data_IF_360284284986
#
_entry.id   IF_360284284986
#
_cell.length_a   1.000
_cell.length_b   1.000
_cell.length_c   1.000
_cell.angle_alpha   90.00
_cell.angle_beta   90.00
_cell.angle_gamma   90.00
#
_symmetry.space_group_name_H-M   'P 1'
#
loop_
_entity.id
_entity.type
_entity.pdbx_description
1 polymer ?
#
# COMPACT_ATOMS: atom_id res chain seq x y z
N UNK A 1 -3.19 -5.41 -1.32
CA UNK A 1 -2.88 -5.56 -2.82
C UNK A 1 -1.18 -5.64 -2.92
N UNK A 2 -0.87 -6.66 -3.73
CA UNK A 2 0.38 -6.98 -4.34
C UNK A 2 1.02 -6.09 -5.33
N UNK A 3 2.34 -5.59 -5.67
CA UNK A 3 2.33 -4.83 -6.72
C UNK A 3 3.83 -5.25 -7.21
N UNK A 4 4.27 -5.89 -8.26
CA UNK A 4 5.57 -7.02 -8.40
C UNK A 4 6.50 -5.57 -8.74
N UNK A 5 8.03 -6.03 -8.09
CA UNK A 5 9.37 -4.82 -8.55
C UNK A 5 9.31 -5.39 -10.08
N UNK A 6 9.60 -4.33 -10.31
CA UNK A 6 10.21 -4.57 -12.24
C UNK A 6 11.75 -5.40 -11.91
N UNK A 7 11.69 -6.58 -12.64
CA UNK A 7 12.69 -7.38 -12.70
C UNK A 7 13.11 -8.09 -11.27
N UNK A 8 12.35 -8.49 -10.28
CA UNK A 8 12.29 -8.95 -9.55
C UNK A 8 12.78 -10.33 -9.60
N UNK A 9 13.38 -10.83 -8.54
CA UNK A 9 13.73 -12.06 -8.54
C UNK A 9 13.24 -13.48 -7.64
N UNK A 10 12.41 -13.18 -6.89
CA UNK A 10 11.65 -14.40 -6.52
C UNK A 10 10.04 -13.72 -6.12
N UNK A 11 9.00 -14.86 -5.93
CA UNK A 11 7.60 -14.09 -5.38
C UNK A 11 7.63 -13.41 -4.02
N UNK A 12 6.81 -12.37 -3.98
CA UNK A 12 7.00 -11.73 -3.22
C UNK A 12 8.12 -10.37 -3.54
N UNK A 13 9.03 -10.18 -4.16
CA UNK A 13 9.91 -9.33 -4.47
C UNK A 13 9.09 -7.99 -4.92
N UNK A 14 8.60 -7.22 -4.16
CA UNK A 14 7.84 -6.39 -4.58
C UNK A 14 7.20 -5.48 -3.35
N UNK A 15 6.30 -4.91 -3.39
CA UNK A 15 5.23 -4.14 -2.39
C UNK A 15 3.72 -4.64 -1.93
N UNK A 16 3.93 -3.97 -0.87
CA UNK A 16 2.17 -4.40 -0.56
C UNK A 16 1.32 -2.96 -0.64
N UNK A 17 0.87 -2.34 -1.61
CA UNK A 17 0.02 -1.12 -1.28
C UNK A 17 -0.94 -1.32 -0.61
N UNK A 18 -2.08 -0.87 0.10
CA UNK A 18 -3.16 -0.38 1.03
C UNK A 18 -3.55 1.26 1.59
N UNK A 19 -4.81 1.06 1.51
CA UNK A 19 -5.22 2.00 2.60
C UNK A 19 -5.63 1.77 3.83
N UNK A 20 -5.13 2.66 4.56
CA UNK A 20 -5.04 2.86 6.04
C UNK A 20 -6.10 4.50 6.75
N UNK A 21 -6.64 3.98 7.33
CA UNK A 21 -7.48 4.78 7.99
C UNK A 21 -7.23 5.14 9.55
N UNK A 22 -7.19 6.49 9.88
CA UNK A 22 -7.32 6.90 11.14
C UNK A 22 -7.82 7.40 11.52
N UNK A 23 -9.04 7.08 12.42
CA UNK A 23 -10.14 7.43 13.43
C UNK A 23 -9.49 8.75 13.87
N UNK A 24 -8.54 8.90 14.45
CA UNK A 24 -8.19 10.17 15.46
C UNK A 24 -8.56 11.24 14.44
N UNK A 25 -7.97 11.28 13.39
CA UNK A 25 -7.22 12.39 12.46
C UNK A 25 -8.87 12.15 11.17
N UNK A 26 -9.44 11.67 11.85
CA UNK A 26 -10.49 10.93 10.19
C UNK A 26 -9.81 11.13 8.89
N UNK A 27 -8.60 10.90 8.68
CA UNK A 27 -7.35 11.14 7.69
C UNK A 27 -7.40 9.54 6.65
N UNK A 28 -6.79 9.22 5.54
CA UNK A 28 -6.71 8.23 5.50
C UNK A 28 -4.80 8.67 4.63
N UNK A 29 -4.19 7.50 4.31
CA UNK A 29 -3.42 7.16 3.76
C UNK A 29 -2.75 5.90 2.80
N UNK A 30 -2.17 6.20 1.66
CA UNK A 30 -1.68 5.07 0.89
C UNK A 30 -0.71 4.95 1.13
N UNK A 31 -0.90 3.83 1.37
CA UNK A 31 0.67 3.41 2.39
C UNK A 31 1.37 2.22 1.72
N UNK A 32 2.79 2.11 1.45
CA UNK A 32 3.63 1.78 0.55
C UNK A 32 4.60 0.70 0.97
N UNK A 33 4.63 -0.84 1.39
CA UNK A 33 4.51 -1.33 2.50
C UNK A 33 6.13 -2.28 1.76
N UNK A 34 7.04 -2.95 2.36
CA UNK A 34 8.46 -3.21 1.80
C UNK A 34 7.29 -5.17 2.04
N UNK A 35 6.96 -5.97 0.56
CA UNK A 35 6.23 -6.68 0.70
C UNK A 35 6.73 -8.25 1.23
N UNK A 36 8.32 -8.38 1.49
CA UNK A 36 9.45 -9.19 2.12
C UNK A 36 9.64 -9.00 3.67
N UNK A 37 9.04 -8.00 4.34
CA UNK A 37 9.47 -7.20 5.54
C UNK A 37 8.34 -6.47 5.73
N UNK A 38 6.86 -6.72 6.68
CA UNK A 38 6.00 -5.78 6.41
C UNK A 38 5.93 -5.24 7.85
N UNK A 39 6.57 -5.80 8.90
CA UNK A 39 7.24 -5.02 10.12
C UNK A 39 7.73 -4.31 9.95
N UNK A 40 8.70 -3.97 9.18
CA UNK A 40 9.56 -2.19 9.27
C UNK A 40 8.64 -1.48 8.41
N UNK A 41 8.77 -0.07 9.14
CA UNK A 41 7.98 1.09 8.81
C UNK A 41 7.90 1.70 7.17
N UNK A 42 6.86 1.54 6.68
CA UNK A 42 6.35 2.17 5.56
C UNK A 42 7.60 2.61 4.95
N UNK A 43 7.41 2.13 3.54
CA UNK A 43 8.34 2.70 2.32
C UNK A 43 8.11 3.82 1.90
N UNK A 44 6.64 4.20 1.91
CA UNK A 44 6.30 5.55 1.53
C UNK A 44 4.87 5.78 2.49
N UNK A 45 4.06 6.81 3.11
CA UNK A 45 3.10 7.04 2.97
C UNK A 45 2.26 8.21 2.11
N UNK A 46 1.48 8.02 1.47
CA UNK A 46 0.95 9.18 0.69
C UNK A 46 -0.64 9.49 1.13
N UNK A 47 -0.12 10.87 1.87
CA UNK A 47 -1.91 11.40 2.28
C UNK A 47 -2.87 11.76 1.28
N UNK A 48 -3.97 11.20 1.80
CA UNK A 48 -5.49 10.84 0.93
C UNK A 48 -5.72 12.62 1.10
N UNK A 49 -6.12 13.72 0.55
CA UNK A 49 -6.88 14.94 0.56
C UNK A 49 -8.03 14.70 1.21
N UNK A 50 -8.82 13.28 1.17
CA UNK A 50 -9.37 13.26 2.06
C UNK A 50 -9.35 11.84 2.41
N UNK A 51 -10.56 11.53 3.24
CA UNK A 51 -10.96 10.00 3.89
C UNK A 51 -11.20 9.03 2.83
N UNK A 52 -10.73 8.06 2.99
CA UNK A 52 -10.87 7.06 1.74
C UNK A 52 -12.04 6.30 2.18
N UNK A 53 -13.40 5.54 1.99
CA UNK A 53 -14.40 4.52 3.01
C UNK A 53 -13.76 3.14 2.56
N UNK A 54 -14.37 2.43 3.63
CA UNK A 54 -14.15 1.18 3.46
C UNK A 54 -14.93 0.42 2.13
N UNK A 55 -13.77 0.09 1.04
CA UNK A 55 -13.51 -0.45 -0.13
C UNK A 55 -13.87 -2.03 -0.17
N UNK A 56 -14.00 -2.74 -1.04
CA UNK A 56 -14.01 -4.20 -1.35
C UNK A 56 -12.59 -4.45 -1.72
N UNK A 57 -12.63 -4.69 -2.93
CA UNK A 57 -11.20 -5.32 -4.00
C UNK A 57 -10.82 -4.06 -4.47
N UNK A 58 -9.20 -4.02 -5.04
CA UNK A 58 -8.46 -3.69 -6.18
C UNK A 58 -7.62 -4.52 -6.52
N UNK A 59 -7.49 -3.93 -7.94
CA UNK A 59 -6.25 -4.48 -8.54
C UNK A 59 -5.28 -3.26 -8.78
N UNK A 60 -3.83 -4.25 -9.26
CA UNK A 60 -2.49 -3.13 -9.74
C UNK A 60 -2.56 -3.78 -11.18
N UNK A 61 -2.04 -2.49 -12.18
CA UNK A 61 -2.45 -3.19 -13.73
C UNK A 61 -1.18 -2.53 -14.05
N UNK A 62 0.25 -2.37 -14.84
CA UNK A 62 1.48 -2.58 -15.20
C UNK A 62 1.24 -1.18 -16.13
N UNK A 63 1.55 -0.21 -16.24
CA UNK A 63 1.28 0.41 -18.06
C UNK A 63 2.29 -0.26 -19.15
#
# INVERSE_FOLDING_TARGET
MFVPRPGGRGEGDGWIMTYVYDRATDGSVLAVLDAVDIERPPIAEIVMPRRVPHGLHGNWLPL
#
